data_IF_486685699947
#
_entry.id   IF_486685699947
#
_cell.length_a   1.000
_cell.length_b   1.000
_cell.length_c   1.000
_cell.angle_alpha   90.00
_cell.angle_beta   90.00
_cell.angle_gamma   90.00
#
_symmetry.space_group_name_H-M   'P 1'
#
loop_
_entity.id
_entity.type
_entity.pdbx_description
1 polymer ?
#
# COMPACT_ATOMS: atom_id res chain seq x y z
N UNK A 1 64.95 7.95 -6.66
CA UNK A 1 64.36 6.84 -7.34
C UNK A 1 63.09 6.19 -6.60
N UNK A 2 61.92 5.73 -6.15
CA UNK A 2 60.69 4.73 -6.14
C UNK A 2 60.90 4.30 -4.80
N UNK A 3 60.19 5.69 -3.72
CA UNK A 3 58.86 5.28 -3.55
C UNK A 3 58.45 3.24 -3.20
N UNK A 4 58.26 3.56 -1.75
CA UNK A 4 57.42 2.62 -1.08
C UNK A 4 55.72 2.37 -1.07
N UNK A 5 55.80 1.35 -1.24
CA UNK A 5 53.57 1.17 -1.23
C UNK A 5 53.04 0.18 -0.40
N UNK A 6 52.56 1.80 0.42
CA UNK A 6 51.65 1.39 1.31
C UNK A 6 50.38 0.68 0.67
N UNK A 7 49.92 0.02 1.10
CA UNK A 7 48.55 -0.99 0.71
C UNK A 7 47.38 0.03 1.35
N UNK A 8 47.17 0.87 0.72
CA UNK A 8 45.84 1.60 1.38
C UNK A 8 44.79 0.43 1.19
N UNK A 9 44.27 -0.08 2.47
CA UNK A 9 42.74 -0.89 2.46
C UNK A 9 42.08 0.24 1.67
N UNK A 10 41.37 0.27 0.66
CA UNK A 10 40.18 1.01 -0.08
C UNK A 10 39.35 0.64 1.03
N UNK A 11 39.31 1.77 1.79
CA UNK A 11 37.67 1.92 2.91
C UNK A 11 36.26 1.79 2.22
N UNK A 12 35.91 0.54 2.03
CA UNK A 12 34.52 0.32 1.46
C UNK A 12 33.65 1.42 2.64
N UNK A 13 33.59 2.64 1.63
CA UNK A 13 32.68 4.13 1.73
C UNK A 13 31.62 2.97 1.80
N UNK A 14 31.01 2.66 3.52
CA UNK A 14 29.73 3.20 3.78
C UNK A 14 28.92 4.04 3.14
N UNK A 15 28.91 4.45 1.90
CA UNK A 15 27.77 5.28 1.52
C UNK A 15 26.64 4.77 1.99
N UNK A 16 25.80 5.57 3.05
CA UNK A 16 24.81 5.65 3.97
C UNK A 16 23.65 5.80 2.98
N UNK A 17 23.45 4.34 2.29
CA UNK A 17 22.53 3.52 1.36
C UNK A 17 21.10 3.91 1.70
N UNK A 18 20.69 5.55 1.17
CA UNK A 18 19.06 6.03 1.45
C UNK A 18 18.18 4.80 1.06
N UNK A 19 18.18 4.73 2.84
CA UNK A 19 16.72 3.24 2.38
C UNK A 19 15.69 3.18 1.64
N UNK A 20 15.57 2.40 0.46
CA UNK A 20 14.48 2.61 -0.48
C UNK A 20 12.93 3.30 0.14
N UNK A 21 12.45 3.89 -0.39
CA UNK A 21 11.24 4.80 0.11
C UNK A 21 10.31 3.35 0.56
N UNK A 22 9.95 3.02 1.47
CA UNK A 22 8.40 2.62 2.50
C UNK A 22 7.59 3.25 2.38
N UNK A 23 6.35 2.23 1.19
CA UNK A 23 5.17 2.46 1.00
C UNK A 23 4.42 1.97 2.11
N UNK A 24 3.90 2.35 3.14
CA UNK A 24 2.98 1.19 3.88
C UNK A 24 1.49 1.57 3.95
N UNK A 25 1.01 0.53 3.97
CA UNK A 25 -0.83 0.33 3.43
C UNK A 25 -1.41 -0.31 5.46
N UNK A 26 -2.04 0.70 5.75
CA UNK A 26 -3.00 0.64 6.92
C UNK A 26 -4.25 -0.23 6.13
N UNK A 27 -3.97 -1.73 6.62
CA UNK A 27 -5.39 -2.90 5.84
C UNK A 27 -4.50 -3.60 4.70
N UNK A 28 -4.89 -4.78 4.85
CA UNK A 28 -4.71 -5.32 3.36
C UNK A 28 -5.48 -5.69 2.58
N UNK A 29 -6.40 -5.36 2.88
CA UNK A 29 -7.91 -6.24 2.01
C UNK A 29 -7.86 -5.50 0.40
N UNK A 30 -8.92 -6.01 -0.01
CA UNK A 30 -9.24 -5.28 -2.14
C UNK A 30 -8.28 -3.86 -2.52
N UNK A 31 -8.95 -3.16 -1.63
CA UNK A 31 -8.43 -1.60 -1.85
C UNK A 31 -6.99 -1.41 -1.82
N UNK A 32 -6.45 -2.00 -0.85
CA UNK A 32 -4.66 -2.32 -0.93
C UNK A 32 -4.50 -2.83 -1.77
N UNK A 33 -4.76 -3.90 -2.28
CA UNK A 33 -4.15 -5.09 -3.60
C UNK A 33 -4.30 -4.16 -4.65
N UNK A 34 -5.57 -3.24 -4.89
CA UNK A 34 -6.03 -2.88 -6.13
C UNK A 34 -4.74 -1.36 -6.16
N UNK A 35 -4.28 -0.52 -5.14
CA UNK A 35 -3.31 0.57 -5.05
C UNK A 35 -1.93 -0.16 -5.26
N UNK A 36 -1.97 -1.31 -4.72
CA UNK A 36 -0.18 -2.02 -5.01
C UNK A 36 -0.25 -2.61 -6.42
N UNK A 37 -1.43 -3.13 -6.61
CA UNK A 37 -1.22 -3.95 -8.25
C UNK A 37 -1.10 -2.43 -9.00
N UNK A 38 -1.38 -1.48 -9.33
CA UNK A 38 -1.70 -0.20 -10.15
C UNK A 38 -0.16 0.75 -9.25
N UNK A 39 0.22 0.76 -8.78
CA UNK A 39 1.82 1.34 -8.47
C UNK A 39 2.84 1.01 -8.83
N UNK A 40 2.76 -1.06 -8.63
CA UNK A 40 3.65 -1.63 -9.50
C UNK A 40 3.74 -1.30 -10.70
N UNK A 41 2.33 -1.46 -11.56
CA UNK A 41 2.39 -1.58 -12.59
C UNK A 41 2.69 -0.05 -13.13
N UNK A 42 2.46 1.04 -13.06
CA UNK A 42 2.62 2.63 -13.00
C UNK A 42 4.56 2.64 -13.04
N UNK A 43 5.21 1.46 -11.94
CA UNK A 43 6.42 1.91 -12.05
C UNK A 43 7.55 0.98 -12.10
N UNK A 44 6.78 -0.24 -12.85
CA UNK A 44 8.23 -1.07 -13.18
C UNK A 44 9.10 -0.59 -14.46
N UNK A 45 8.24 -0.20 -15.23
CA UNK A 45 8.46 0.17 -16.89
C UNK A 45 9.57 1.89 -16.42
N UNK A 46 9.15 2.53 -15.18
CA UNK A 46 10.68 3.68 -14.85
C UNK A 46 11.55 3.03 -13.82
N UNK A 47 11.26 1.64 -13.35
CA UNK A 47 12.57 1.03 -12.88
C UNK A 47 12.93 1.70 -11.68
N UNK A 48 11.95 2.50 -11.18
CA UNK A 48 11.92 3.20 -9.81
C UNK A 48 11.97 1.93 -8.39
N UNK A 49 13.08 2.24 -7.16
CA UNK A 49 12.87 1.52 -6.33
C UNK A 49 12.64 2.09 -5.16
N UNK A 50 11.90 1.16 -4.73
CA UNK A 50 10.77 0.92 -2.92
C UNK A 50 10.56 -0.20 -3.05
N UNK A 51 9.68 0.19 -1.66
CA UNK A 51 8.88 -1.35 -0.69
C UNK A 51 8.07 -0.61 -0.30
N UNK A 52 7.14 -2.07 -0.56
CA UNK A 52 5.58 -1.49 -0.56
C UNK A 52 5.24 -2.63 0.95
N UNK A 53 4.84 -2.19 2.21
CA UNK A 53 4.47 -2.76 3.74
C UNK A 53 2.88 -2.80 3.53
N UNK A 54 2.31 -4.18 2.97
CA UNK A 54 0.95 -4.39 3.80
C UNK A 54 0.60 -4.77 5.18
N UNK A 55 0.41 -3.87 5.96
CA UNK A 55 -0.48 -4.50 7.26
C UNK A 55 -1.82 -4.56 7.65
N UNK A 56 -2.33 -5.75 8.00
CA UNK A 56 -3.13 -6.62 8.31
C UNK A 56 -3.43 -7.33 9.66
N UNK A 57 -4.64 -6.81 9.93
CA UNK A 57 -4.64 -7.36 11.60
C UNK A 57 -4.70 -9.29 11.45
N UNK A 58 -5.41 -9.83 10.83
CA UNK A 58 -5.89 -11.00 10.48
C UNK A 58 -4.96 -11.44 9.46
N UNK A 59 -4.15 -10.91 8.59
CA UNK A 59 -3.18 -11.71 7.53
C UNK A 59 -3.76 -11.84 6.45
N UNK A 60 -5.15 -11.25 6.18
CA UNK A 60 -6.37 -11.71 4.97
C UNK A 60 -5.74 -10.66 3.71
N UNK A 61 -4.29 -10.64 3.37
CA UNK A 61 -3.82 -10.04 2.25
C UNK A 61 -4.78 -10.20 0.79
N UNK A 62 -4.45 -8.94 0.28
CA UNK A 62 -5.90 -9.02 -0.53
C UNK A 62 -7.32 -9.40 -0.63
N UNK A 63 -7.59 -10.02 0.27
CA UNK A 63 -9.14 -10.42 0.35
C UNK A 63 -9.57 -9.85 1.30
N UNK A 64 -9.04 -9.28 2.69
CA UNK A 64 -9.78 -8.36 3.70
C UNK A 64 -11.11 -8.70 4.16
N UNK A 65 -11.43 -8.61 5.05
CA UNK A 65 -12.55 -9.16 5.69
C UNK A 65 -13.77 -8.92 4.60
N UNK A 66 -13.87 -8.35 3.79
CA UNK A 66 -15.14 -8.42 2.95
C UNK A 66 -14.99 -9.56 1.68
N UNK A 67 -14.05 -10.03 1.66
CA UNK A 67 -13.62 -11.20 0.44
C UNK A 67 -12.74 -12.08 1.20
N UNK A 68 -12.35 -12.75 2.41
CA UNK A 68 -11.80 -13.46 3.03
C UNK A 68 -12.64 -14.96 3.19
N UNK A 69 -14.00 -15.01 2.77
CA UNK A 69 -14.37 -16.10 2.57
C UNK A 69 -15.49 -16.05 3.83
N UNK A 70 -16.18 -17.26 4.11
CA UNK A 70 -17.46 -17.74 4.89
C UNK A 70 -18.74 -17.20 4.70
N UNK A 71 -18.81 -16.83 3.76
CA UNK A 71 -20.50 -16.11 3.59
C UNK A 71 -20.18 -16.47 1.85
N UNK A 72 -20.96 -16.85 1.30
CA UNK A 72 -22.00 -16.99 -0.32
C UNK A 72 -21.90 -15.87 -0.86
N UNK A 73 -21.93 -14.29 -0.12
CA UNK A 73 -22.27 -12.90 -0.75
C UNK A 73 -21.50 -12.93 -2.00
N UNK A 74 -22.03 -12.02 -3.03
CA UNK A 74 -22.08 -12.51 -4.36
C UNK A 74 -21.89 -10.77 -4.42
N UNK A 75 -20.68 -10.54 -5.23
CA UNK A 75 -19.96 -9.20 -5.90
C UNK A 75 -21.37 -8.33 -6.13
N UNK A 76 -21.55 -6.71 -5.75
CA UNK A 76 -22.71 -6.20 -6.27
C UNK A 76 -22.83 -5.28 -7.93
N UNK A 77 -21.46 -5.77 -8.67
CA UNK A 77 -21.15 -5.58 -9.49
C UNK A 77 -20.51 -6.50 -10.42
N UNK A 78 -20.90 -7.11 -12.24
CA UNK A 78 -20.46 -7.99 -12.66
C UNK A 78 -19.34 -8.09 -13.20
N UNK A 79 -19.06 -9.36 -13.16
CA UNK A 79 -17.62 -9.72 -13.71
C UNK A 79 -16.71 -9.04 -15.15
N UNK A 80 -17.42 -8.15 -15.65
CA UNK A 80 -16.59 -7.65 -16.64
C UNK A 80 -16.18 -6.08 -16.46
N UNK A 81 -17.18 -5.94 -15.07
CA UNK A 81 -16.76 -4.54 -14.54
C UNK A 81 -15.61 -4.22 -13.79
N UNK A 82 -15.38 -6.07 -13.56
CA UNK A 82 -14.47 -5.82 -11.61
C UNK A 82 -13.01 -6.42 -12.04
N UNK A 83 -12.79 -6.27 -13.20
CA UNK A 83 -10.94 -6.43 -13.76
C UNK A 83 -10.41 -5.17 -12.72
N UNK A 84 -9.19 -6.06 -12.11
CA UNK A 84 -8.20 -4.81 -11.44
C UNK A 84 -7.35 -4.04 -12.61
N UNK A 85 -7.36 -4.39 -14.07
CA UNK A 85 -6.87 -3.62 -15.12
C UNK A 85 -7.89 -2.80 -15.84
N UNK A 86 -7.85 -1.63 -15.67
CA UNK A 86 -8.47 -0.86 -16.62
C UNK A 86 -8.80 -1.18 -18.36
N UNK A 87 -6.94 -1.10 -18.13
CA UNK A 87 -6.89 -1.56 -20.03
C UNK A 87 -7.11 -3.38 -20.37
N UNK A 88 -7.57 -3.84 -19.19
CA UNK A 88 -7.57 -5.20 -19.61
C UNK A 88 -9.05 -5.82 -18.90
N UNK A 89 -10.10 -5.19 -19.65
CA UNK A 89 -11.58 -5.12 -18.75
C UNK A 89 -12.22 -6.97 -18.34
N UNK A 90 -11.42 -7.85 -19.61
CA UNK A 90 -11.69 -8.90 -19.60
C UNK A 90 -10.63 -10.14 -18.98
N UNK A 91 -9.85 -9.41 -18.21
CA UNK A 91 -8.86 -10.30 -17.03
C UNK A 91 -9.14 -11.02 -16.11
N UNK A 92 -9.96 -10.37 -15.13
CA UNK A 92 -11.03 -11.15 -14.02
C UNK A 92 -11.96 -12.10 -14.66
N UNK A 93 -12.23 -12.35 -15.97
CA UNK A 93 -13.15 -13.27 -16.74
C UNK A 93 -12.70 -14.77 -17.16
N UNK A 94 -11.21 -14.21 -17.60
CA UNK A 94 -10.47 -15.35 -17.86
C UNK A 94 -9.53 -15.64 -17.07
N UNK A 95 -9.35 -14.92 -15.72
CA UNK A 95 -8.71 -15.80 -14.67
C UNK A 95 -9.39 -16.48 -14.24
N UNK A 96 -10.93 -16.14 -13.85
CA UNK A 96 -11.92 -17.00 -13.28
C UNK A 96 -12.66 -18.22 -14.24
N UNK A 97 -12.28 -18.11 -15.26
CA UNK A 97 -12.54 -19.46 -16.14
C UNK A 97 -11.23 -20.28 -16.13
N UNK A 98 -10.13 -19.90 -15.68
CA UNK A 98 -8.61 -21.09 -16.01
C UNK A 98 -8.61 -21.48 -14.46
N UNK A 99 -9.24 -20.62 -13.79
CA UNK A 99 -9.34 -20.92 -12.37
C UNK A 99 -10.54 -21.64 -12.38
N UNK A 100 -11.16 -22.93 -12.88
CA UNK A 100 -12.34 -23.77 -13.02
C UNK A 100 -13.25 -23.28 -12.92
N UNK A 101 -13.87 -21.41 -12.56
CA UNK A 101 -15.39 -20.52 -12.19
C UNK A 101 -16.02 -20.94 -13.70
N UNK A 102 -16.69 -21.22 -13.64
CA UNK A 102 -17.78 -21.55 -14.86
C UNK A 102 -18.34 -19.83 -14.50
N UNK A 103 -18.67 -18.95 -15.50
CA UNK A 103 -18.72 -17.85 -15.46
C UNK A 103 -19.13 -17.15 -17.10
N UNK A 104 -20.26 -16.03 -16.95
CA UNK A 104 -20.29 -15.03 -18.37
C UNK A 104 -19.69 -13.45 -17.98
N UNK A 105 -19.96 -12.65 -18.82
CA UNK A 105 -19.54 -11.21 -18.38
C UNK A 105 -20.50 -10.40 -17.64
N UNK A 106 -22.34 -11.53 -17.82
CA UNK A 106 -22.88 -11.02 -16.75
C UNK A 106 -22.75 -11.37 -15.16
N UNK A 107 -21.95 -12.64 -14.93
CA UNK A 107 -21.75 -13.35 -13.61
C UNK A 107 -21.49 -12.09 -12.18
N UNK A 108 -22.61 -12.23 -11.06
CA UNK A 108 -21.66 -11.78 -10.06
C UNK A 108 -20.86 -12.49 -9.14
N UNK A 109 -19.27 -13.17 -9.17
CA UNK A 109 -18.82 -13.66 -8.97
C UNK A 109 -19.06 -14.16 -7.42
N UNK A 110 -18.79 -14.83 -6.37
CA UNK A 110 -18.90 -14.59 -5.15
C UNK A 110 -17.41 -14.08 -4.55
N UNK A 111 -17.75 -13.34 -3.39
CA UNK A 111 -16.76 -12.29 -2.78
C UNK A 111 -15.17 -12.72 -2.59
N UNK A 112 -15.48 -14.57 -2.09
CA UNK A 112 -14.03 -15.19 -1.90
C UNK A 112 -13.44 -14.88 -3.34
N UNK A 113 -14.19 -15.59 -4.48
CA UNK A 113 -13.03 -15.66 -5.50
C UNK A 113 -12.78 -14.58 -6.17
N UNK A 114 -13.14 -13.27 -6.11
CA UNK A 114 -12.58 -11.93 -6.04
C UNK A 114 -11.27 -11.92 -4.91
N UNK A 115 -11.14 -11.85 -4.26
CA UNK A 115 -10.18 -11.99 -3.30
C UNK A 115 -9.07 -12.66 -3.87
N UNK A 116 -9.69 -14.16 -4.17
CA UNK A 116 -8.27 -15.32 -4.91
C UNK A 116 -8.33 -14.11 -6.16
N UNK A 117 -8.84 -13.49 -6.95
CA UNK A 117 -8.08 -13.15 -8.18
C UNK A 117 -7.29 -11.86 -7.53
N UNK A 118 -7.32 -11.32 -6.76
CA UNK A 118 -6.67 -10.08 -6.57
C UNK A 118 -5.47 -10.92 -5.69
N UNK A 119 -5.58 -11.45 -4.66
CA UNK A 119 -4.11 -12.04 -4.02
C UNK A 119 -3.66 -12.69 -5.44
N UNK A 120 -3.70 -13.56 -6.21
CA UNK A 120 -3.00 -13.79 -7.29
C UNK A 120 -2.53 -13.15 -8.14
N UNK A 121 -3.39 -11.50 -8.85
CA UNK A 121 -2.88 -10.75 -9.48
C UNK A 121 -2.18 -10.00 -8.56
N UNK A 122 -2.17 -9.74 -7.57
CA UNK A 122 -0.88 -9.34 -6.66
C UNK A 122 0.33 -10.04 -6.30
N UNK A 123 0.15 -11.04 -6.03
CA UNK A 123 1.66 -11.92 -6.32
C UNK A 123 2.26 -11.97 -8.47
N UNK A 124 1.91 -11.97 -9.06
CA UNK A 124 2.05 -12.51 -10.27
C UNK A 124 2.71 -10.56 -10.70
N UNK A 125 1.97 -9.30 -10.24
CA UNK A 125 2.73 -8.19 -10.37
C UNK A 125 3.33 -8.07 -9.72
N UNK A 126 3.82 -8.57 -8.31
CA UNK A 126 4.70 -8.40 -7.34
C UNK A 126 5.87 -8.80 -8.05
N UNK A 127 6.08 -10.26 -8.73
CA UNK A 127 6.78 -11.39 -9.56
C UNK A 127 7.15 -10.28 -10.82
N UNK A 128 6.29 -9.75 -11.09
CA UNK A 128 7.14 -8.56 -12.21
C UNK A 128 7.61 -7.74 -12.26
N UNK A 129 7.39 -7.13 -10.80
CA UNK A 129 7.94 -5.62 -10.54
C UNK A 129 9.56 -5.89 -9.96
N UNK A 130 9.92 -7.04 -9.68
CA UNK A 130 11.47 -7.34 -9.13
C UNK A 130 12.22 -7.01 -10.25
N UNK A 131 13.23 -6.70 -10.02
CA UNK A 131 13.91 -6.41 -8.82
C UNK A 131 13.95 -4.65 -8.01
N UNK A 132 12.85 -3.73 -8.76
CA UNK A 132 12.78 -2.71 -8.55
C UNK A 132 11.65 -2.79 -7.31
N UNK A 133 11.03 -3.77 -7.31
CA UNK A 133 9.96 -3.10 -6.17
C UNK A 133 9.82 -4.42 -5.62
N UNK A 134 9.45 -4.06 -3.51
CA UNK A 134 9.29 -5.43 -3.32
C UNK A 134 8.06 -4.83 -2.35
N UNK A 135 7.06 -6.45 -2.30
CA UNK A 135 6.21 -6.40 -1.27
C UNK A 135 5.76 -7.54 0.03
N UNK A 136 6.07 -6.40 1.16
CA UNK A 136 5.95 -7.31 1.97
C UNK A 136 4.84 -7.29 2.79
N UNK A 137 4.59 -8.24 3.60
CA UNK A 137 3.14 -9.07 4.32
C UNK A 137 3.17 -8.95 5.74
N UNK A 138 2.70 -7.85 6.47
CA UNK A 138 2.76 -8.47 8.14
C UNK A 138 1.90 -8.11 8.59
N UNK A 139 1.48 -9.71 9.59
CA UNK A 139 0.12 -9.58 10.18
C UNK A 139 0.32 -8.69 11.68
N UNK A 140 -0.63 -7.45 11.81
CA UNK A 140 -0.24 -6.51 12.99
C UNK A 140 -1.10 -5.27 12.15
N UNK A 141 -1.74 -4.56 13.55
CA UNK A 141 -2.17 -3.63 13.55
C UNK A 141 -2.04 -2.31 13.93
N UNK A 142 -2.24 -1.35 12.35
CA UNK A 142 -2.06 -0.04 12.67
C UNK A 142 -2.78 0.71 13.42
N UNK A 143 -2.27 0.88 14.95
CA UNK A 143 -2.91 1.78 15.86
C UNK A 143 -2.91 3.07 15.75
N UNK A 144 -1.73 4.34 15.26
CA UNK A 144 -1.89 5.58 15.07
C UNK A 144 -0.66 5.46 13.95
N UNK A 145 -1.20 7.02 13.33
CA UNK A 145 -0.34 7.54 12.21
C UNK A 145 0.40 8.94 12.19
N UNK A 146 1.39 8.83 12.32
CA UNK A 146 1.30 10.65 12.00
C UNK A 146 2.36 11.33 11.35
N UNK A 147 2.82 11.79 10.53
CA UNK A 147 3.42 13.10 9.70
C UNK A 147 4.52 13.28 10.35
N UNK A 148 6.02 12.83 10.00
CA UNK A 148 7.10 13.50 10.72
C UNK A 148 7.96 13.94 9.63
N UNK A 149 8.14 15.08 9.15
CA UNK A 149 8.54 15.61 7.94
C UNK A 149 8.45 15.43 6.92
N UNK A 150 9.18 14.99 6.33
CA UNK A 150 9.09 14.13 4.83
C UNK A 150 8.20 12.82 4.89
N UNK A 151 8.06 12.68 5.60
CA UNK A 151 7.37 11.12 6.03
C UNK A 151 6.76 10.46 6.97
N UNK A 152 6.16 9.41 7.46
CA UNK A 152 5.18 9.20 8.03
C UNK A 152 5.40 8.42 9.09
N UNK A 153 5.38 8.12 10.57
CA UNK A 153 5.62 7.03 11.64
C UNK A 153 4.18 6.44 12.10
N UNK A 154 4.01 5.15 11.46
CA UNK A 154 2.95 3.94 12.32
C UNK A 154 3.64 3.91 13.51
N UNK A 155 2.10 3.48 14.13
CA UNK A 155 2.57 2.58 15.75
C UNK A 155 1.91 1.62 15.17
N UNK A 156 2.42 0.47 15.51
CA UNK A 156 1.83 -0.75 15.27
C UNK A 156 2.14 -1.62 16.19
N UNK A 157 0.67 -2.40 16.25
CA UNK A 157 0.35 -3.35 17.65
C UNK A 157 0.66 -4.67 16.44
N UNK A 158 1.57 -5.56 17.48
CA UNK A 158 1.54 -6.72 16.83
C UNK A 158 1.16 -7.74 17.82
N UNK A 159 -0.10 -8.21 17.99
CA UNK A 159 -1.47 -8.81 18.42
C UNK A 159 -1.15 -10.11 18.72
N UNK A 160 0.04 -10.96 18.42
CA UNK A 160 0.87 -12.33 18.24
C UNK A 160 2.35 -12.04 18.19
N UNK A 161 2.23 -12.01 19.75
CA UNK A 161 4.01 -12.21 19.90
C UNK A 161 4.41 -13.51 19.72
N UNK A 162 5.34 -13.48 18.59
CA UNK A 162 6.30 -15.41 18.33
C UNK A 162 6.60 -15.26 16.92
N UNK A 163 5.94 -14.76 15.90
CA UNK A 163 6.48 -15.10 14.47
C UNK A 163 7.02 -14.23 14.04
N UNK A 164 8.49 -14.33 13.49
CA UNK A 164 9.75 -13.37 13.04
C UNK A 164 8.36 -12.19 11.97
N UNK A 165 8.77 -11.32 12.26
CA UNK A 165 7.90 -10.39 11.18
C UNK A 165 9.07 -9.84 10.43
N UNK A 166 8.88 -10.73 9.33
CA UNK A 166 9.69 -9.99 8.37
C UNK A 166 9.88 -8.59 8.67
N UNK A 167 11.23 -8.31 8.63
CA UNK A 167 12.08 -6.49 8.74
C UNK A 167 12.05 -6.10 7.50
N UNK A 168 11.46 -4.84 7.11
CA UNK A 168 11.68 -4.07 6.02
C UNK A 168 13.05 -3.84 6.06
N UNK A 169 14.20 -4.53 5.11
CA UNK A 169 14.96 -3.98 5.41
C UNK A 169 15.58 -2.37 5.19
N UNK A 170 14.49 -1.62 4.86
CA UNK A 170 14.63 -0.03 4.81
C UNK A 170 14.01 0.59 5.38
N UNK A 171 13.05 0.25 6.73
CA UNK A 171 12.64 0.81 7.43
C UNK A 171 12.92 1.06 8.99
N UNK A 172 13.15 2.43 9.26
CA UNK A 172 13.50 2.58 10.51
C UNK A 172 12.64 2.06 11.83
N UNK A 173 12.71 1.04 12.57
CA UNK A 173 11.77 0.35 13.64
C UNK A 173 12.65 1.02 14.99
N UNK A 174 11.89 1.76 15.44
CA UNK A 174 12.01 2.08 17.05
C UNK A 174 11.46 1.71 17.94
N UNK A 175 11.36 1.34 19.40
CA UNK A 175 10.67 0.51 20.28
C UNK A 175 10.01 2.19 20.74
N UNK A 176 8.93 1.43 21.03
CA UNK A 176 7.42 2.22 21.78
C UNK A 176 7.70 1.77 23.07
N UNK A 177 6.92 2.53 23.87
CA UNK A 177 6.44 1.76 25.25
C UNK A 177 5.42 0.70 25.19
N UNK A 178 5.96 -0.56 26.00
CA UNK A 178 5.60 -1.76 25.62
C UNK A 178 3.95 -2.59 24.68
N UNK A 179 4.85 -2.97 23.67
CA UNK A 179 4.38 -3.86 23.04
C UNK A 179 3.46 -2.99 21.42
N UNK A 180 4.42 -1.59 21.68
CA UNK A 180 3.96 -0.74 20.57
C UNK A 180 5.68 -0.98 19.28
N UNK A 181 5.11 -1.24 18.24
CA UNK A 181 6.25 -0.92 17.54
C UNK A 181 6.25 0.49 16.88
N UNK A 182 7.12 1.28 16.58
CA UNK A 182 7.11 2.10 15.82
C UNK A 182 8.02 1.88 14.40
N UNK A 183 6.98 2.68 13.14
CA UNK A 183 7.57 1.77 11.93
C UNK A 183 7.68 3.31 11.11
N UNK A 184 8.90 4.11 10.66
CA UNK A 184 9.08 5.22 9.59
C UNK A 184 8.88 4.70 8.28
N UNK A 185 8.43 5.40 7.35
CA UNK A 185 8.13 5.24 5.91
C UNK A 185 8.33 6.58 5.32
N UNK A 186 8.15 6.65 3.81
CA UNK A 186 8.22 7.78 3.00
C UNK A 186 6.57 8.08 2.75
N UNK A 187 5.95 7.17 2.76
CA UNK A 187 4.07 7.67 2.87
C UNK A 187 3.17 6.41 2.95
N UNK A 188 2.07 6.82 3.97
CA UNK A 188 1.45 6.00 4.40
C UNK A 188 -0.21 5.77 3.72
N UNK A 189 -0.81 4.51 2.91
CA UNK A 189 -2.09 4.74 2.63
C UNK A 189 -3.06 4.34 3.69
N UNK A 190 -4.41 4.34 3.95
CA UNK A 190 -5.20 4.26 4.49
C UNK A 190 -6.23 3.25 4.05
N UNK A 191 -6.38 2.24 4.09
CA UNK A 191 -6.91 1.13 3.33
C UNK A 191 -7.75 0.08 4.05
N UNK A 192 -8.47 0.57 5.37
CA UNK A 192 -9.12 -0.33 5.99
C UNK A 192 -10.58 -0.73 5.97
N UNK A 193 -10.90 -0.50 4.38
CA UNK A 193 -12.03 -0.62 3.84
C UNK A 193 -13.13 -0.05 4.77
N UNK A 194 -14.17 -0.38 5.05
CA UNK A 194 -15.32 0.17 5.63
C UNK A 194 -15.40 0.83 7.05
N UNK A 195 -15.71 1.95 6.87
CA UNK A 195 -15.33 3.28 8.22
C UNK A 195 -16.39 2.36 10.07
N UNK A 196 -17.61 1.64 9.31
CA UNK A 196 -18.22 1.10 10.16
C UNK A 196 -17.80 0.06 10.56
N UNK A 197 -16.94 -0.82 9.90
CA UNK A 197 -17.08 -2.65 10.23
C UNK A 197 -15.29 -2.44 10.80
N UNK A 198 -14.28 -1.51 10.34
CA UNK A 198 -13.18 -1.19 10.94
C UNK A 198 -12.73 0.34 11.13
N UNK A 199 -12.92 0.69 12.04
CA UNK A 199 -12.50 2.63 12.38
C UNK A 199 -11.14 2.98 11.92
N UNK A 200 -10.76 3.37 10.57
CA UNK A 200 -9.39 3.57 10.89
C UNK A 200 -8.64 4.29 11.71
N UNK A 201 -7.21 4.31 11.72
CA UNK A 201 -6.35 4.77 12.86
C UNK A 201 -6.67 5.96 12.91
N UNK A 202 -6.62 6.94 14.30
CA UNK A 202 -6.02 7.88 14.73
C UNK A 202 -5.21 8.33 13.75
N UNK A 203 -5.12 9.37 13.02
CA UNK A 203 -4.26 10.46 12.62
C UNK A 203 -3.50 11.81 12.97
N UNK A 204 -2.67 11.67 13.52
CA UNK A 204 -2.05 13.15 14.12
C UNK A 204 -2.01 14.56 12.62
N UNK A 205 -2.38 15.64 12.93
CA UNK A 205 -2.82 16.28 11.61
C UNK A 205 -3.75 16.21 10.76
N UNK A 206 -4.48 15.47 10.87
CA UNK A 206 -5.71 15.36 10.43
C UNK A 206 -7.35 15.14 11.51
N UNK A 207 -8.12 16.15 10.79
CA UNK A 207 -8.89 16.53 11.49
C UNK A 207 -10.19 15.37 11.94
N UNK A 208 -10.68 15.15 12.65
CA UNK A 208 -10.77 13.86 13.67
C UNK A 208 -12.45 13.93 12.84
N UNK A 209 -12.73 12.63 12.79
CA UNK A 209 -14.13 11.91 12.21
C UNK A 209 -15.06 13.05 13.15
N UNK A 210 -15.85 14.07 12.86
CA UNK A 210 -17.03 14.36 13.54
C UNK A 210 -18.17 14.24 12.13
N UNK A 211 -19.42 13.41 12.34
CA UNK A 211 -20.36 13.12 11.27
C UNK A 211 -19.71 12.37 10.37
N UNK A 212 -20.82 11.93 9.24
CA UNK A 212 -20.51 11.44 8.10
C UNK A 212 -19.41 10.46 7.67
N UNK A 213 -19.26 9.77 7.79
CA UNK A 213 -17.79 8.61 7.96
C UNK A 213 -17.15 8.33 6.82
N UNK A 214 -15.88 8.49 7.39
CA UNK A 214 -14.80 8.65 6.67
C UNK A 214 -13.82 9.74 6.41
N UNK A 215 -12.73 9.70 5.68
CA UNK A 215 -11.78 10.57 5.89
C UNK A 215 -11.60 11.25 5.02
N UNK A 216 -11.59 12.92 5.45
CA UNK A 216 -11.36 13.91 4.37
C UNK A 216 -10.41 13.52 3.22
N UNK A 217 -10.34 13.28 1.80
CA UNK A 217 -9.25 13.63 1.33
C UNK A 217 -9.48 14.34 -0.30
N UNK A 218 -8.29 14.70 -1.05
CA UNK A 218 -8.46 15.14 -2.52
C UNK A 218 -9.34 14.59 -3.31
N UNK A 219 -9.30 14.22 -4.24
CA UNK A 219 -9.61 13.91 -5.67
C UNK A 219 -8.98 12.49 -5.85
N UNK A 220 -7.64 13.26 -6.09
CA UNK A 220 -6.58 12.13 -5.37
C UNK A 220 -6.19 10.86 -4.88
N UNK A 221 -6.79 11.02 -3.67
CA UNK A 221 -7.04 10.49 -2.44
C UNK A 221 -5.55 10.91 -1.11
N UNK A 222 -4.93 12.30 -1.30
CA UNK A 222 -4.32 12.59 -0.18
C UNK A 222 -5.07 12.67 0.94
N UNK A 223 -4.81 12.77 1.92
CA UNK A 223 -5.47 13.61 3.04
C UNK A 223 -5.95 14.83 2.90
N UNK A 224 -6.93 15.06 3.94
CA UNK A 224 -6.82 16.76 3.93
C UNK A 224 -6.66 17.14 5.59
N UNK A 225 -5.55 17.81 5.91
CA UNK A 225 -5.10 18.14 7.01
C UNK A 225 -5.71 19.47 7.60
N UNK A 226 -5.37 19.25 8.96
CA UNK A 226 -5.70 20.74 9.68
C UNK A 226 -5.61 21.84 9.19
N UNK A 227 -4.70 22.10 8.50
CA UNK A 227 -4.36 23.66 7.66
C UNK A 227 -5.32 23.57 6.43
N UNK A 228 -6.43 22.14 6.38
CA UNK A 228 -7.11 22.73 5.11
C UNK A 228 -6.53 21.89 3.61
N UNK A 229 -4.63 21.53 3.91
CA UNK A 229 -4.50 21.11 2.83
C UNK A 229 -4.04 20.05 2.40
N UNK A 230 -3.84 19.46 0.87
CA UNK A 230 -3.66 18.02 1.16
C UNK A 230 -2.51 17.57 1.46
N UNK A 231 -2.52 16.46 2.09
CA UNK A 231 -0.98 15.88 2.63
C UNK A 231 0.10 15.03 1.31
N UNK A 232 1.25 15.28 1.77
CA UNK A 232 2.11 14.93 0.36
C UNK A 232 2.75 13.28 0.83
N UNK A 233 2.40 12.84 1.87
CA UNK A 233 3.10 11.45 2.56
C UNK A 233 1.29 10.52 3.01
N UNK A 234 0.91 11.17 3.08
CA UNK A 234 -1.11 10.72 3.78
C UNK A 234 -1.77 10.62 3.24
N UNK A 235 -2.40 9.08 2.79
CA UNK A 235 -3.26 9.00 1.69
C UNK A 235 -4.00 8.03 2.38
N UNK A 236 -5.80 7.61 1.29
CA UNK A 236 -6.76 7.41 1.93
C UNK A 236 -7.45 6.53 0.41
N UNK A 237 -7.96 5.32 0.82
CA UNK A 237 -8.82 4.92 -0.54
C UNK A 237 -9.97 4.50 -0.09
N UNK A 238 -10.65 3.75 -0.89
CA UNK A 238 -11.91 3.01 -0.80
C UNK A 238 -12.88 3.67 -0.18
N UNK A 239 -13.34 2.58 0.82
CA UNK A 239 -15.16 3.03 1.68
C UNK A 239 -14.29 4.00 2.60
N UNK A 240 -12.92 3.61 3.02
CA UNK A 240 -12.51 4.59 4.49
C UNK A 240 -12.23 6.27 3.93
N UNK A 241 -12.74 6.16 2.59
CA UNK A 241 -13.09 8.03 2.38
C UNK A 241 -14.19 8.73 2.83
N UNK A 242 -14.51 9.68 2.64
CA UNK A 242 -15.61 10.37 3.40
C UNK A 242 -16.80 10.52 2.02
N UNK A 243 -17.94 10.46 2.15
CA UNK A 243 -18.38 10.21 0.91
C UNK A 243 -18.77 8.89 0.04
N UNK A 244 -18.14 8.43 0.23
CA UNK A 244 -17.45 6.88 -0.88
C UNK A 244 -19.39 6.34 -0.46
N UNK A 245 -20.15 5.90 -1.64
CA UNK A 245 -21.13 4.77 -1.76
C UNK A 245 -20.49 3.97 -1.92
N UNK A 246 -21.50 2.82 -1.25
CA UNK A 246 -20.89 1.51 -1.52
C UNK A 246 -20.85 0.31 -2.31
N UNK A 247 -21.76 0.72 -3.82
CA UNK A 247 -21.51 -0.15 -5.52
C UNK A 247 -19.98 0.20 -6.19
N UNK A 248 -19.20 0.23 -5.48
CA UNK A 248 -17.62 0.57 -5.57
C UNK A 248 -16.81 0.52 -6.44
N UNK A 249 -16.65 -0.82 -6.67
CA UNK A 249 -14.91 -1.51 -6.45
C UNK A 249 -14.52 -0.95 -7.87
N UNK A 250 -15.61 -1.11 -8.99
CA UNK A 250 -15.03 -0.34 -9.92
C UNK A 250 -14.44 1.36 -9.65
N UNK A 251 -15.02 1.86 -9.05
CA UNK A 251 -14.56 3.00 -8.51
C UNK A 251 -12.93 2.87 -7.39
N UNK A 252 -13.24 1.92 -6.97
CA UNK A 252 -12.14 1.87 -5.80
C UNK A 252 -10.77 1.58 -7.27
N UNK A 253 -10.72 0.61 -7.99
CA UNK A 253 -9.71 0.98 -9.01
C UNK A 253 -9.50 2.06 -9.76
N UNK A 254 -10.51 2.67 -10.27
CA UNK A 254 -10.34 4.52 -10.45
C UNK A 254 -9.70 5.00 -9.71
N UNK A 255 -10.01 5.05 -8.57
CA UNK A 255 -9.11 5.91 -7.25
C UNK A 255 -7.63 5.02 -7.08
N UNK A 256 -7.20 3.98 -7.04
CA UNK A 256 -5.64 3.19 -6.80
C UNK A 256 -5.24 3.62 -7.85
N UNK A 257 -5.94 4.24 -9.32
CA UNK A 257 -4.80 4.26 -10.77
C UNK A 257 -4.66 6.12 -10.10
N UNK A 258 -5.19 6.48 -9.93
CA UNK A 258 -5.00 8.39 -9.65
C UNK A 258 -4.07 8.34 -8.78
N UNK A 259 -4.74 7.38 -7.57
CA UNK A 259 -3.45 7.41 -5.73
C UNK A 259 -1.95 6.83 -6.30
N UNK A 260 -1.78 5.73 -7.27
CA UNK A 260 -0.79 5.19 -7.69
C UNK A 260 0.04 6.08 -8.51
N UNK A 261 -0.54 6.87 -9.20
CA UNK A 261 0.05 8.01 -9.85
C UNK A 261 0.71 9.34 -8.91
N UNK A 262 -0.18 9.51 -8.32
CA UNK A 262 0.13 10.65 -7.32
C UNK A 262 1.11 10.10 -6.80
N UNK A 263 1.64 8.81 -6.14
CA UNK A 263 2.67 8.60 -4.88
C UNK A 263 3.56 7.97 -5.85
N UNK A 264 3.91 8.02 -7.24
CA UNK A 264 4.77 7.62 -8.13
C UNK A 264 5.52 9.13 -8.46
N UNK A 265 4.65 10.32 -8.70
CA UNK A 265 5.01 11.13 -8.75
C UNK A 265 5.40 12.37 -7.71
N UNK A 266 4.83 12.06 -6.35
CA UNK A 266 5.45 12.80 -4.89
C UNK A 266 5.73 12.19 -4.19
N UNK A 267 6.20 11.01 -4.19
CA UNK A 267 6.90 9.75 -2.86
C UNK A 267 8.14 9.78 -3.57
N UNK A 268 8.00 8.60 -4.93
CA UNK A 268 9.41 7.93 -5.13
C UNK A 268 9.97 8.77 -6.29
N UNK A 269 9.77 9.68 -7.17
CA UNK A 269 10.58 10.71 -7.56
C UNK A 269 11.02 11.83 -6.76
N UNK A 270 10.78 12.00 -5.42
CA UNK A 270 11.38 12.73 -4.20
C UNK A 270 12.22 11.78 -3.99
N UNK A 271 12.03 10.93 -3.78
CA UNK A 271 13.37 10.42 -3.09
C UNK A 271 14.89 9.92 -4.01
N UNK A 272 14.20 9.62 -5.39
CA UNK A 272 15.04 9.71 -6.40
C UNK A 272 15.53 11.27 -6.41
N UNK A 273 15.27 11.97 -6.66
CA UNK A 273 16.37 13.17 -6.46
C UNK A 273 16.78 13.87 -4.94
N UNK A 274 16.76 13.54 -4.12
CA UNK A 274 17.17 13.65 -2.86
C UNK A 274 18.82 12.52 -2.78
N UNK A 275 18.55 11.35 -3.72
CA UNK A 275 19.74 10.79 -3.82
C UNK A 275 20.59 11.25 -4.94
N UNK A 276 20.12 12.13 -5.69
CA UNK A 276 20.86 12.71 -7.01
C UNK A 276 21.52 14.28 -6.57
N UNK A 277 21.45 14.20 -5.46
CA UNK A 277 21.86 15.92 -5.01
C UNK A 277 23.17 15.79 -3.84
N UNK A 278 24.08 14.80 -4.38
CA UNK A 278 25.16 15.10 -3.53
C UNK A 278 26.41 14.97 -3.79
N UNK A 279 27.00 16.29 -4.72
CA UNK A 279 28.24 16.39 -5.61
C UNK A 279 29.26 17.13 -4.42
N UNK A 280 30.03 16.35 -3.95
CA UNK A 280 31.12 16.58 -2.48
C UNK A 280 31.29 17.77 -2.60
N UNK A 281 31.53 18.55 -2.22
CA UNK A 281 32.34 19.98 -1.46
C UNK A 281 33.77 19.32 -1.50
#
# INVERSE_FOLDING_TARGET
>A
MSTGRENGVLGVGTSRNAAEPVIAFAGGGPSAALVAIALLRATTWLRLGYEVVLLDEYGRYARGTSCAGGDDRRLDAPVRTLSAFPDRPAHLLEWARSSGVRCSPATHLPRRVYGDYLAATLADTTDWAWPHAAVHRRSARVAALAADGDGVVLHIRDDRPGRASARTRSAGTGAGPAGEERLRVAAAVVATGDPAVHAPPPIAGVPAQRGAAGLASCPRGALITVSGGPSPCLFVVGPARRGHRFDALPRIRDQAERLAGLIADTVLRRAGTAHRGDPAG
#
